data_IF_789049337989
#
_entry.id   IF_789049337989
#
_cell.length_a   1.000
_cell.length_b   1.000
_cell.length_c   1.000
_cell.angle_alpha   90.00
_cell.angle_beta   90.00
_cell.angle_gamma   90.00
#
_symmetry.space_group_name_H-M   'P 1'
#
loop_
_entity.id
_entity.type
_entity.pdbx_description
1 polymer ?
#
# COMPACT_ATOMS: atom_id res chain seq x y z
N UNK A 1 9.31 3.52 -10.42
CA UNK A 1 8.25 2.18 -10.07
C UNK A 1 7.18 3.20 -11.03
N UNK A 2 6.55 1.69 -11.81
CA UNK A 2 5.78 2.57 -12.99
C UNK A 2 4.22 3.47 -12.61
N UNK A 3 3.95 3.62 -11.37
CA UNK A 3 2.52 4.34 -10.82
C UNK A 3 1.54 3.73 -11.19
N UNK A 4 0.59 4.45 -11.15
CA UNK A 4 -0.54 4.06 -11.36
C UNK A 4 -1.17 4.35 -12.99
N UNK A 5 -0.91 3.78 -14.05
CA UNK A 5 -0.49 4.13 -15.32
C UNK A 5 -2.06 3.88 -16.10
N UNK A 6 -2.26 4.56 -17.13
CA UNK A 6 -3.23 4.58 -17.69
C UNK A 6 -3.64 3.14 -18.32
N UNK A 7 -2.70 2.47 -18.65
CA UNK A 7 -2.82 1.22 -18.65
C UNK A 7 -3.93 0.36 -17.47
N UNK A 8 -3.96 0.63 -16.70
CA UNK A 8 -4.17 0.05 -15.06
C UNK A 8 -5.46 0.68 -15.09
N UNK A 9 -5.90 1.92 -15.21
CA UNK A 9 -6.88 2.55 -15.65
C UNK A 9 -7.97 1.85 -16.37
N UNK A 10 -7.23 1.66 -17.74
CA UNK A 10 -8.35 1.03 -18.78
C UNK A 10 -8.94 -0.47 -18.38
N UNK A 11 -8.17 -1.20 -17.90
CA UNK A 11 -8.59 -2.29 -17.36
C UNK A 11 -9.04 -2.65 -16.23
N UNK A 12 -8.44 -1.82 -15.18
CA UNK A 12 -9.37 -2.06 -13.69
C UNK A 12 -10.80 -0.70 -14.17
N UNK A 13 -11.05 -0.34 -14.63
CA UNK A 13 -12.39 0.54 -14.26
C UNK A 13 -11.51 2.28 -13.54
N UNK A 14 -10.91 1.70 -12.59
CA UNK A 14 -10.31 2.96 -11.52
C UNK A 14 -9.54 4.16 -11.98
N UNK A 15 -10.03 5.28 -11.78
CA UNK A 15 -9.02 5.88 -11.32
C UNK A 15 -8.21 6.41 -9.99
N UNK A 16 -6.74 6.98 -9.98
CA UNK A 16 -6.38 7.18 -8.97
C UNK A 16 -6.93 7.88 -7.92
N UNK A 17 -8.23 8.73 -8.05
CA UNK A 17 -9.00 9.22 -7.06
C UNK A 17 -9.58 8.48 -6.45
N UNK A 18 -10.26 7.38 -7.24
CA UNK A 18 -10.91 6.33 -6.51
C UNK A 18 -10.49 5.18 -5.48
N UNK A 19 -8.92 5.11 -5.69
CA UNK A 19 -8.21 4.49 -5.35
C UNK A 19 -7.70 5.17 -3.55
N UNK A 20 -7.66 6.01 -3.67
CA UNK A 20 -7.44 7.04 -2.76
C UNK A 20 -7.26 6.80 -1.66
N UNK A 21 -8.99 7.13 -1.16
CA UNK A 21 -9.37 6.82 -0.02
C UNK A 21 -8.98 5.13 0.52
N UNK A 22 -8.66 4.16 -0.27
CA UNK A 22 -8.24 2.66 0.04
C UNK A 22 -6.71 2.91 0.36
N UNK A 23 -6.07 3.61 -0.43
CA UNK A 23 -4.93 3.58 -0.21
C UNK A 23 -4.37 4.24 1.08
N UNK A 24 -4.93 4.83 1.24
CA UNK A 24 -4.83 5.99 2.95
C UNK A 24 -4.92 4.97 3.89
N UNK A 25 -6.53 4.38 3.33
CA UNK A 25 -6.90 3.23 5.00
C UNK A 25 -6.01 2.19 5.16
N UNK A 26 -5.10 2.01 3.88
CA UNK A 26 -4.08 0.65 3.89
C UNK A 26 -3.20 1.03 4.69
N UNK A 27 -2.73 2.09 4.24
CA UNK A 27 -1.35 2.93 4.58
C UNK A 27 -1.28 3.25 6.63
N UNK A 28 -2.77 3.69 6.69
CA UNK A 28 -3.08 3.72 8.36
C UNK A 28 -2.86 2.34 9.12
N UNK A 29 -3.59 1.36 8.21
CA UNK A 29 -3.47 -0.48 8.79
C UNK A 29 -2.25 -0.95 8.93
N UNK A 30 -1.17 -0.53 8.31
CA UNK A 30 0.27 -0.61 8.36
C UNK A 30 0.86 0.69 9.08
N UNK A 31 0.44 1.34 9.57
CA UNK A 31 1.55 2.51 10.56
C UNK A 31 0.50 2.14 11.82
N UNK A 32 -0.75 1.19 11.98
CA UNK A 32 -1.17 1.25 13.36
C UNK A 32 -0.44 0.20 14.40
N UNK A 33 -0.73 0.57 15.40
CA UNK A 33 0.40 -0.19 16.31
C UNK A 33 -0.10 -2.07 16.12
N UNK A 34 0.63 -2.83 16.82
CA UNK A 34 0.94 -4.69 16.12
C UNK A 34 -0.41 -4.84 16.76
N UNK A 35 -1.73 -5.09 15.84
CA UNK A 35 -3.03 -5.78 16.23
C UNK A 35 -2.68 -7.28 16.16
N UNK A 36 -2.84 -7.86 17.31
CA UNK A 36 -2.50 -9.53 17.41
C UNK A 36 -3.23 -10.16 16.16
N UNK A 37 -4.71 -9.48 15.99
CA UNK A 37 -5.19 -10.27 14.84
C UNK A 37 -4.25 -10.09 13.40
N UNK A 38 -3.82 -9.02 13.08
CA UNK A 38 -2.99 -8.89 11.86
C UNK A 38 -1.33 -9.39 11.84
N UNK A 39 -1.05 -9.87 13.37
CA UNK A 39 0.60 -10.62 13.71
C UNK A 39 0.85 -11.64 12.85
N UNK A 40 -0.11 -12.44 12.59
CA UNK A 40 -0.20 -13.83 11.46
C UNK A 40 0.64 -12.84 10.46
N UNK A 41 -0.44 -12.77 9.82
CA UNK A 41 -0.51 -12.30 8.31
C UNK A 41 1.31 -11.44 8.24
N UNK A 42 1.50 -10.44 9.30
CA UNK A 42 3.17 -9.96 9.16
C UNK A 42 4.07 -11.11 9.14
N UNK A 43 3.91 -12.16 10.32
CA UNK A 43 4.99 -12.82 10.53
C UNK A 43 5.12 -13.92 9.22
N UNK A 44 4.04 -14.54 8.17
CA UNK A 44 4.05 -15.06 7.67
C UNK A 44 4.79 -14.25 6.05
N UNK A 45 4.59 -13.06 5.86
CA UNK A 45 5.34 -12.10 4.71
C UNK A 45 6.13 -11.74 5.11
N UNK A 46 6.87 -11.86 6.59
CA UNK A 46 8.08 -11.48 6.88
C UNK A 46 9.24 -12.73 6.84
N UNK A 47 8.81 -13.68 5.91
CA UNK A 47 9.45 -14.61 6.01
C UNK A 47 10.21 -14.66 4.70
N UNK A 48 11.66 -15.11 4.92
CA UNK A 48 12.10 -15.00 3.38
C UNK A 48 11.71 -15.95 2.17
N UNK A 49 10.76 -16.45 2.25
CA UNK A 49 10.11 -17.40 0.71
C UNK A 49 9.27 -16.02 0.25
N UNK A 50 9.05 -15.44 1.16
CA UNK A 50 8.10 -13.96 1.11
C UNK A 50 8.74 -12.87 0.95
N UNK A 51 10.25 -13.02 0.58
CA UNK A 51 11.14 -11.96 0.33
C UNK A 51 10.99 -10.83 1.32
N UNK A 52 10.60 -11.40 2.48
CA UNK A 52 10.39 -10.63 3.88
C UNK A 52 9.82 -9.20 3.31
N UNK A 53 9.19 -9.33 2.83
CA UNK A 53 8.27 -7.40 2.09
C UNK A 53 7.70 -7.31 3.47
N UNK A 54 7.27 -7.69 4.15
CA UNK A 54 6.65 -7.55 5.86
C UNK A 54 7.51 -6.34 6.63
N UNK A 55 8.65 -6.74 6.35
CA UNK A 55 10.18 -5.93 7.08
C UNK A 55 10.47 -4.66 6.44
N UNK A 56 9.86 -4.01 5.09
CA UNK A 56 10.01 -3.18 4.55
C UNK A 56 9.76 -1.78 5.29
N UNK A 57 10.35 -0.64 5.00
CA UNK A 57 9.85 0.51 5.77
C UNK A 57 9.01 0.59 4.97
N UNK A 58 7.68 1.59 5.54
CA UNK A 58 6.50 2.34 5.45
C UNK A 58 6.80 3.33 4.51
N UNK A 59 6.41 3.58 3.87
CA UNK A 59 5.99 4.73 2.42
C UNK A 59 6.04 6.11 3.47
N UNK A 60 6.61 6.85 3.23
CA UNK A 60 6.51 7.86 3.73
C UNK A 60 4.98 8.80 3.45
N UNK A 61 4.19 9.43 4.18
CA UNK A 61 3.12 9.54 4.05
C UNK A 61 2.51 11.30 3.06
N UNK A 62 4.21 11.93 3.04
CA UNK A 62 4.21 12.93 2.25
C UNK A 62 4.14 12.44 0.66
N UNK A 63 5.18 11.77 0.10
CA UNK A 63 5.28 10.49 -0.81
C UNK A 63 4.45 10.19 -1.10
N UNK A 64 3.34 9.50 -0.10
CA UNK A 64 2.02 8.64 -0.34
C UNK A 64 0.97 9.50 -1.30
N UNK A 65 0.30 11.38 -0.13
CA UNK A 65 -0.05 12.10 -0.97
C UNK A 65 0.13 12.53 -1.99
N UNK A 66 1.64 12.88 -2.59
CA UNK A 66 2.19 13.70 -3.64
C UNK A 66 1.85 12.28 -4.95
N UNK A 67 1.64 11.42 -4.66
CA UNK A 67 1.35 10.13 -5.74
C UNK A 67 0.05 9.97 -6.04
N UNK A 68 -0.78 10.29 -4.94
CA UNK A 68 -2.59 10.42 -4.84
C UNK A 68 -2.87 11.30 -5.87
N UNK A 69 -2.29 12.81 -5.48
CA UNK A 69 -2.43 13.88 -5.81
C UNK A 69 -2.57 14.29 -7.08
N UNK A 70 -0.87 13.34 -7.76
CA UNK A 70 -0.20 13.98 -9.04
C UNK A 70 -1.55 13.14 -10.32
N UNK A 71 -2.17 13.90 -10.73
CA UNK A 71 -2.84 13.83 -12.05
C UNK A 71 -2.35 14.76 -13.24
#
# INVERSE_FOLDING_TARGET
LGGWCPILQFHSGYQTSDLAPVVRRLHSLLLAPPDDKLRAVRNKYSHKIFFEVASLPLVNVDILEKALSSQ
#
